data_IF_058722670356
#
_entry.id   IF_058722670356
#
_cell.length_a   1.000
_cell.length_b   1.000
_cell.length_c   1.000
_cell.angle_alpha   90.00
_cell.angle_beta   90.00
_cell.angle_gamma   90.00
#
_symmetry.space_group_name_H-M   'P 1'
#
loop_
_entity.id
_entity.type
_entity.pdbx_description
1 polymer ?
#
# COMPACT_ATOMS: atom_id res chain seq x y z
N UNK A 1 18.13 -20.05 1.19
CA UNK A 1 18.56 -20.59 0.35
C UNK A 1 19.73 -19.74 -0.71
N UNK A 2 20.61 -20.13 -1.07
CA UNK A 2 21.24 -19.90 -1.87
C UNK A 2 21.33 -20.17 -3.60
N UNK A 3 20.55 -19.83 -4.06
CA UNK A 3 20.71 -19.91 -5.34
C UNK A 3 22.03 -19.76 -6.31
N UNK A 4 22.32 -20.86 -6.89
CA UNK A 4 23.46 -21.02 -7.97
C UNK A 4 23.12 -20.77 -9.12
N UNK A 5 23.66 -19.81 -9.60
CA UNK A 5 23.90 -18.96 -11.04
C UNK A 5 24.20 -20.33 -12.09
N UNK A 6 23.45 -20.66 -13.13
CA UNK A 6 23.65 -21.88 -13.95
C UNK A 6 24.83 -21.03 -14.90
N UNK A 7 25.97 -22.05 -14.92
CA UNK A 7 27.26 -21.34 -15.59
C UNK A 7 26.91 -21.43 -17.24
N UNK A 8 25.83 -21.64 -17.70
CA UNK A 8 25.44 -21.75 -19.30
C UNK A 8 24.37 -20.67 -19.22
N UNK A 9 24.44 -19.74 -20.01
CA UNK A 9 23.78 -18.73 -20.09
C UNK A 9 24.41 -17.74 -21.13
N UNK A 10 24.54 -17.57 -22.28
CA UNK A 10 24.11 -16.09 -23.63
C UNK A 10 23.45 -15.25 -22.99
N UNK A 11 22.48 -15.16 -21.71
CA UNK A 11 21.76 -14.47 -21.09
C UNK A 11 22.03 -13.00 -21.00
N UNK A 12 22.21 -12.12 -21.37
CA UNK A 12 22.61 -10.51 -20.98
C UNK A 12 21.73 -10.14 -19.85
N UNK A 13 20.54 -10.38 -19.71
CA UNK A 13 19.78 -10.60 -18.66
C UNK A 13 19.16 -11.54 -18.07
N UNK A 14 19.18 -11.42 -16.41
CA UNK A 14 18.36 -12.15 -15.94
C UNK A 14 17.40 -11.86 -14.69
N UNK A 15 16.09 -12.54 -14.76
CA UNK A 15 15.35 -11.43 -13.83
C UNK A 15 14.31 -12.74 -12.95
N UNK A 16 14.97 -13.07 -11.46
CA UNK A 16 14.42 -13.76 -10.99
C UNK A 16 13.22 -12.72 -9.90
N UNK A 17 12.13 -13.78 -9.57
CA UNK A 17 10.34 -13.00 -8.77
C UNK A 17 10.40 -14.11 -7.95
N UNK A 18 10.26 -14.04 -6.61
CA UNK A 18 10.54 -14.88 -5.41
C UNK A 18 9.27 -13.91 -4.76
N UNK A 19 7.94 -14.77 -4.51
CA UNK A 19 6.66 -14.23 -3.48
C UNK A 19 6.83 -14.77 -2.47
N UNK A 20 6.76 -14.58 -0.93
CA UNK A 20 6.26 -14.76 -0.08
C UNK A 20 5.27 -14.79 0.52
N UNK A 21 4.91 -15.67 1.52
CA UNK A 21 3.48 -16.19 1.65
C UNK A 21 3.90 -15.80 3.40
N UNK A 22 3.26 -14.99 4.12
CA UNK A 22 2.78 -15.00 5.61
C UNK A 22 2.21 -15.87 6.37
N UNK A 23 2.86 -17.21 7.18
CA UNK A 23 2.18 -17.59 7.71
C UNK A 23 1.99 -17.07 9.18
N UNK A 24 0.82 -17.00 10.07
CA UNK A 24 0.72 -17.25 11.24
C UNK A 24 0.13 -18.16 11.98
N UNK A 25 0.91 -18.52 13.53
CA UNK A 25 0.36 -19.20 14.30
C UNK A 25 -0.83 -19.33 14.67
N UNK A 26 -2.30 -19.81 15.01
CA UNK A 26 -2.89 -19.70 15.44
C UNK A 26 -3.01 -20.42 16.74
N UNK A 27 -2.18 -20.98 17.28
CA UNK A 27 -1.92 -21.76 18.50
C UNK A 27 0.01 -22.00 18.93
N UNK A 28 -0.31 -22.60 20.33
CA UNK A 28 1.51 -22.76 20.52
C UNK A 28 1.74 -23.81 20.39
N UNK A 29 1.06 -24.54 19.36
CA UNK A 29 1.32 -26.63 18.82
C UNK A 29 2.12 -26.40 18.29
N UNK A 30 3.05 -27.05 18.17
CA UNK A 30 3.94 -27.17 17.10
C UNK A 30 4.18 -27.28 15.78
N UNK A 31 3.10 -28.21 15.34
CA UNK A 31 2.33 -27.72 13.63
C UNK A 31 0.81 -27.00 12.77
N UNK A 32 0.57 -25.84 13.83
CA UNK A 32 -0.65 -25.16 13.70
C UNK A 32 0.31 -23.65 12.77
N UNK A 33 0.07 -23.40 11.46
CA UNK A 33 0.50 -22.38 10.35
C UNK A 33 -0.51 -22.46 9.66
N UNK A 34 -1.41 -21.11 10.00
CA UNK A 34 -3.07 -20.62 8.87
C UNK A 34 -2.12 -19.68 8.22
N UNK A 35 -2.45 -19.79 6.82
CA UNK A 35 -2.06 -19.03 5.51
C UNK A 35 -2.97 -17.63 6.16
N UNK A 36 -2.66 -16.53 6.62
CA UNK A 36 -2.95 -15.11 6.87
C UNK A 36 -3.94 -15.04 5.41
N UNK A 37 -5.14 -14.83 5.53
CA UNK A 37 -6.17 -14.95 4.39
C UNK A 37 -5.96 -13.18 3.84
N UNK A 38 -5.22 -12.79 4.83
CA UNK A 38 -5.30 -11.51 3.91
C UNK A 38 -4.41 -11.48 2.65
N UNK A 39 -4.73 -11.32 1.42
CA UNK A 39 -4.11 -11.61 0.24
C UNK A 39 -3.18 -10.32 0.25
N UNK A 40 -2.16 -10.11 1.12
CA UNK A 40 -1.07 -8.73 1.10
C UNK A 40 0.06 -10.00 0.88
N UNK A 41 0.69 -9.55 0.07
CA UNK A 41 1.72 -10.59 -0.97
C UNK A 41 3.39 -9.25 -0.82
N UNK A 42 4.39 -10.29 0.11
CA UNK A 42 5.46 -9.58 -0.09
C UNK A 42 6.30 -10.38 -1.37
N UNK A 43 7.07 -9.14 -1.89
CA UNK A 43 7.68 -9.56 -3.40
C UNK A 43 8.69 -8.66 -2.89
N UNK A 44 10.01 -10.13 -3.71
CA UNK A 44 10.97 -9.58 -4.17
C UNK A 44 11.56 -10.02 -5.62
N UNK A 45 12.26 -8.66 -6.70
CA UNK A 45 12.13 -9.01 -7.85
C UNK A 45 13.85 -8.76 -8.11
N UNK A 46 14.87 -9.31 -8.49
CA UNK A 46 16.39 -9.40 -8.93
C UNK A 46 16.12 -9.14 -10.00
N UNK A 47 16.84 -8.25 -10.86
CA UNK A 47 17.42 -7.99 -12.37
C UNK A 47 19.20 -7.75 -12.10
N UNK A 48 19.40 -9.08 -13.04
CA UNK A 48 20.91 -8.76 -13.56
C UNK A 48 21.48 -8.30 -14.27
N UNK A 49 21.85 -6.97 -15.04
CA UNK A 49 22.15 -6.51 -16.49
C UNK A 49 23.55 -7.25 -16.64
N UNK A 50 23.75 -8.01 -17.71
CA UNK A 50 25.14 -8.10 -17.56
C UNK A 50 25.79 -7.88 -19.40
N UNK A 51 24.56 -6.99 -19.82
CA UNK A 51 25.16 -6.60 -21.34
C UNK A 51 26.94 -6.15 -21.36
N UNK A 52 27.65 -5.32 -20.05
CA UNK A 52 28.92 -5.15 -20.67
C UNK A 52 29.71 -6.34 -20.38
N UNK A 53 29.47 -7.12 -20.04
CA UNK A 53 30.39 -8.41 -19.90
C UNK A 53 30.21 -8.86 -18.30
N UNK A 54 30.99 -10.08 -17.65
CA UNK A 54 30.92 -10.66 -16.39
C UNK A 54 31.57 -9.92 -15.58
N UNK A 55 32.66 -9.01 -15.78
CA UNK A 55 33.25 -8.06 -14.78
C UNK A 55 32.72 -7.03 -14.33
N UNK A 56 31.66 -6.75 -14.71
CA UNK A 56 30.21 -5.31 -14.67
C UNK A 56 29.30 -5.85 -14.35
N UNK A 57 28.57 -6.59 -14.05
CA UNK A 57 27.74 -6.97 -13.62
C UNK A 57 26.94 -6.19 -12.87
N UNK A 58 25.56 -5.39 -13.14
CA UNK A 58 24.94 -5.02 -12.24
C UNK A 58 23.30 -4.82 -11.96
N UNK A 59 23.53 -5.75 -10.53
CA UNK A 59 22.44 -6.11 -9.88
C UNK A 59 21.36 -4.93 -9.20
N UNK A 60 20.04 -5.02 -9.40
CA UNK A 60 18.72 -4.43 -9.24
C UNK A 60 18.18 -5.11 -8.43
N UNK A 61 17.48 -4.79 -6.77
CA UNK A 61 16.65 -5.28 -6.19
C UNK A 61 15.71 -4.40 -5.85
N UNK A 62 14.63 -4.98 -6.30
CA UNK A 62 13.04 -4.46 -5.79
C UNK A 62 12.25 -5.20 -5.16
N UNK A 63 12.13 -4.66 -3.73
CA UNK A 63 11.05 -5.06 -3.05
C UNK A 63 9.48 -4.70 -2.70
N UNK A 64 8.65 -4.96 -2.65
CA UNK A 64 7.24 -4.65 -2.65
C UNK A 64 6.65 -5.53 -1.52
N UNK A 65 4.88 -4.60 -1.66
CA UNK A 65 3.86 -5.03 -0.80
C UNK A 65 2.63 -5.04 -2.02
N UNK A 66 2.21 -6.11 -2.08
CA UNK A 66 0.91 -6.10 -2.93
C UNK A 66 -0.44 -6.25 -2.19
N UNK A 67 -1.97 -5.61 -2.54
CA UNK A 67 -3.12 -6.12 -2.10
C UNK A 67 -2.73 -5.27 -0.31
N UNK A 68 -2.16 -4.52 -0.10
CA UNK A 68 -2.86 -3.71 1.22
C UNK A 68 -3.93 -2.86 0.89
N UNK A 69 -5.44 -3.81 1.40
CA UNK A 69 -6.59 -3.38 1.84
C UNK A 69 -6.47 -2.58 2.90
N UNK A 70 -6.88 -1.14 2.70
CA UNK A 70 -7.07 -0.33 3.94
C UNK A 70 -7.90 0.31 3.81
N UNK A 71 -8.81 1.29 4.52
CA UNK A 71 -10.21 1.73 4.48
C UNK A 71 -10.03 2.70 5.91
N UNK A 72 -10.66 3.89 5.79
CA UNK A 72 -10.93 5.00 6.81
C UNK A 72 -12.12 5.19 6.15
N UNK A 73 -13.35 5.50 7.32
CA UNK A 73 -14.14 5.96 7.76
C UNK A 73 -14.59 7.44 7.65
N UNK A 74 -13.80 7.69 8.08
CA UNK A 74 -13.76 9.60 8.05
C UNK A 74 -12.13 10.20 8.00
N UNK A 75 -12.64 11.53 7.68
CA UNK A 75 -11.08 12.32 7.61
C UNK A 75 -10.91 12.47 5.93
N UNK A 76 -11.58 12.32 5.20
CA UNK A 76 -11.35 12.04 3.76
C UNK A 76 -12.40 12.96 3.64
N UNK A 77 -12.23 14.17 3.22
CA UNK A 77 -13.11 14.93 1.80
C UNK A 77 -12.38 15.09 0.48
N UNK A 78 -13.76 15.16 -0.59
CA UNK A 78 -13.09 15.57 -2.08
C UNK A 78 -13.85 16.74 -2.73
N UNK A 79 -13.74 17.67 -2.52
CA UNK A 79 -13.49 19.71 -2.77
C UNK A 79 -12.63 19.91 -3.73
N UNK A 80 -13.16 21.20 -4.10
CA UNK A 80 -12.48 22.11 -4.57
C UNK A 80 -10.99 21.68 -5.63
N UNK A 81 -12.29 20.88 -6.64
CA UNK A 81 -11.39 20.62 -8.15
C UNK A 81 -12.31 21.03 -9.20
N UNK A 82 -11.57 21.40 -9.95
CA UNK A 82 -11.56 21.74 -11.45
C UNK A 82 -12.95 21.22 -11.29
N UNK A 83 -14.17 22.53 -11.57
CA UNK A 83 -15.52 22.18 -12.34
C UNK A 83 -15.50 22.61 -14.10
N UNK A 84 -15.85 21.96 -14.63
CA UNK A 84 -16.29 21.68 -15.83
C UNK A 84 -18.07 21.60 -16.73
N UNK A 85 -18.30 21.63 -17.57
CA UNK A 85 -19.66 21.49 -18.17
C UNK A 85 -19.83 20.00 -18.23
N UNK A 86 -18.72 18.85 -18.16
CA UNK A 86 -18.96 17.77 -17.99
C UNK A 86 -18.96 16.73 -16.60
N UNK A 87 -18.97 17.94 -15.37
CA UNK A 87 -18.33 17.75 -13.92
C UNK A 87 -19.91 17.58 -13.69
N UNK A 88 -20.52 16.22 -13.20
CA UNK A 88 -21.65 15.92 -12.72
C UNK A 88 -21.16 15.80 -10.90
N UNK A 89 -20.00 15.38 -10.44
CA UNK A 89 -19.33 15.34 -9.21
C UNK A 89 -19.59 15.95 -8.15
N UNK A 90 -20.47 16.10 -7.38
CA UNK A 90 -20.78 17.22 -6.35
C UNK A 90 -19.69 16.99 -5.30
N UNK A 91 -19.45 18.01 -4.52
CA UNK A 91 -18.32 18.11 -3.47
C UNK A 91 -18.62 17.96 -2.31
N UNK A 92 -18.33 17.07 -2.00
CA UNK A 92 -18.35 16.54 -0.10
C UNK A 92 -16.98 16.55 0.41
N UNK A 93 -17.61 16.86 1.90
CA UNK A 93 -16.86 16.96 2.70
C UNK A 93 -16.48 15.76 3.79
N UNK A 94 -17.37 14.95 3.21
CA UNK A 94 -16.86 13.55 4.06
C UNK A 94 -17.10 12.34 3.29
N UNK A 95 -15.95 11.36 2.94
CA UNK A 95 -16.45 10.43 1.96
C UNK A 95 -15.81 9.12 3.01
N UNK A 96 -15.79 7.87 2.72
CA UNK A 96 -15.40 6.87 2.89
C UNK A 96 -14.40 6.47 2.24
N UNK A 97 -13.02 6.47 2.57
CA UNK A 97 -11.73 6.33 1.61
C UNK A 97 -11.26 4.74 2.04
N UNK A 98 -11.69 3.94 0.82
CA UNK A 98 -11.14 2.94 0.72
C UNK A 98 -10.22 2.11 -0.70
N UNK A 99 -8.91 2.00 -0.39
CA UNK A 99 -8.28 1.39 -1.43
C UNK A 99 -7.59 0.21 -0.90
N UNK A 100 -6.79 -0.46 -2.40
CA UNK A 100 -6.35 -1.63 -2.72
C UNK A 100 -5.05 -1.01 -3.25
N UNK A 101 -3.68 -0.99 -2.43
CA UNK A 101 -2.41 -0.39 -2.47
C UNK A 101 -1.39 -1.62 -2.70
N UNK A 102 -0.73 -1.30 -4.21
CA UNK A 102 0.71 -2.46 -4.42
C UNK A 102 1.35 -1.28 -4.69
N UNK A 103 2.52 -1.66 -3.85
CA UNK A 103 3.57 -0.27 -3.64
C UNK A 103 5.35 -1.49 -3.82
N UNK A 104 6.17 -0.94 -4.69
CA UNK A 104 7.45 -1.34 -4.41
C UNK A 104 8.41 -0.14 -4.79
N UNK A 105 9.48 -0.50 -3.78
CA UNK A 105 10.70 0.20 -4.05
C UNK A 105 11.87 -0.35 -4.57
N UNK A 106 13.07 0.12 -5.21
CA UNK A 106 14.11 0.08 -5.31
C UNK A 106 15.35 0.15 -4.08
N UNK A 107 15.99 -1.13 -4.09
CA UNK A 107 16.66 -1.01 -2.88
C UNK A 107 17.89 -0.65 -3.00
N UNK A 108 18.68 0.07 -1.85
CA UNK A 108 19.89 0.44 -1.98
C UNK A 108 20.55 -0.60 -2.30
N UNK A 109 21.89 -0.41 -2.98
CA UNK A 109 22.96 -1.59 -3.03
C UNK A 109 23.50 -1.75 -1.12
N UNK A 110 23.01 -2.95 -0.48
CA UNK A 110 24.02 -3.40 0.88
C UNK A 110 24.85 -4.66 0.49
N UNK A 111 25.69 -4.72 1.76
CA UNK A 111 26.57 -6.12 1.45
C UNK A 111 25.55 -7.16 2.42
N UNK A 112 24.46 -6.93 2.79
CA UNK A 112 24.01 -8.13 2.95
C UNK A 112 22.49 -8.63 2.40
N UNK A 113 22.10 -9.95 1.90
CA UNK A 113 20.74 -9.98 0.84
C UNK A 113 19.67 -11.03 1.88
N UNK A 114 19.62 -10.20 2.92
CA UNK A 114 18.96 -10.70 3.64
C UNK A 114 17.13 -10.32 3.88
N UNK A 115 16.10 -10.75 3.90
CA UNK A 115 14.47 -10.31 4.02
C UNK A 115 14.65 -9.14 5.02
N UNK A 116 15.51 -9.06 6.05
CA UNK A 116 15.35 -8.35 7.05
C UNK A 116 16.25 -6.43 6.39
N UNK A 117 17.29 -7.02 5.44
CA UNK A 117 17.52 -5.68 4.70
C UNK A 117 16.61 -4.80 3.89
N UNK A 118 15.64 -5.44 3.87
CA UNK A 118 14.49 -4.96 2.81
C UNK A 118 13.60 -4.17 3.94
N UNK A 119 13.94 -4.73 4.88
CA UNK A 119 12.45 -3.91 5.81
C UNK A 119 11.12 -3.56 5.95
N UNK A 120 10.35 -4.76 4.89
CA UNK A 120 8.57 -4.87 4.47
C UNK A 120 8.18 -4.51 5.60
N UNK A 121 8.46 -4.80 6.90
CA UNK A 121 7.55 -4.37 8.06
C UNK A 121 7.67 -3.09 8.28
N UNK A 122 9.06 -2.68 8.30
CA UNK A 122 8.75 -1.09 8.62
C UNK A 122 7.93 -0.50 7.35
N UNK A 123 8.36 -0.67 6.30
CA UNK A 123 7.40 0.42 5.43
C UNK A 123 5.98 0.09 5.42
N UNK A 124 5.50 -1.19 5.65
CA UNK A 124 4.19 -1.50 6.05
C UNK A 124 3.62 -0.40 7.37
N UNK A 125 4.07 -0.30 8.02
CA UNK A 125 3.98 0.37 9.73
C UNK A 125 4.20 1.91 9.03
N UNK A 126 4.84 2.46 8.61
CA UNK A 126 4.84 3.53 8.07
C UNK A 126 3.38 4.02 6.86
N UNK A 127 3.66 3.03 6.17
CA UNK A 127 2.32 3.33 5.37
C UNK A 127 0.82 3.56 6.08
N UNK A 128 0.64 2.36 7.41
CA UNK A 128 -0.58 1.93 7.83
C UNK A 128 -0.74 3.97 8.75
N UNK A 129 0.54 3.64 9.50
CA UNK A 129 0.09 4.82 10.32
C UNK A 129 0.12 6.58 10.02
N UNK A 130 0.69 6.54 8.33
CA UNK A 130 0.15 7.28 7.79
C UNK A 130 -1.03 8.07 7.11
N UNK A 131 -1.72 6.44 6.41
CA UNK A 131 -3.26 6.54 5.96
C UNK A 131 -3.71 6.89 7.49
N UNK A 132 -3.65 6.30 8.32
CA UNK A 132 -4.43 6.65 9.88
C UNK A 132 -4.78 7.65 10.41
N UNK A 133 -3.46 8.39 9.88
CA UNK A 133 -3.55 9.93 10.60
C UNK A 133 -3.69 11.03 9.68
N UNK A 134 -3.51 10.94 8.49
CA UNK A 134 -3.83 11.56 7.32
C UNK A 134 -5.12 11.99 6.96
N UNK A 135 -5.39 13.64 6.88
CA UNK A 135 -6.70 14.05 6.86
C UNK A 135 -6.96 14.65 5.32
N UNK A 136 -7.04 13.74 4.67
CA UNK A 136 -6.33 14.22 3.12
C UNK A 136 -7.37 14.94 2.12
N UNK A 137 -7.07 15.11 1.49
CA UNK A 137 -8.24 16.37 0.35
C UNK A 137 -8.46 15.40 -0.56
N UNK A 138 -6.80 15.20 -1.24
CA UNK A 138 -7.03 14.05 -2.11
C UNK A 138 -6.24 12.19 -2.20
N UNK A 139 -6.74 11.35 -2.79
CA UNK A 139 -5.99 10.45 -2.77
C UNK A 139 -4.42 10.48 -2.92
N UNK A 140 -4.69 11.34 -3.98
CA UNK A 140 -3.16 11.56 -4.18
C UNK A 140 -1.92 12.52 -3.63
N UNK A 141 -2.61 13.36 -2.44
CA UNK A 141 -1.98 13.59 -1.14
C UNK A 141 -1.42 12.94 -0.11
N UNK A 142 -2.39 11.83 0.28
CA UNK A 142 -2.30 10.64 0.96
C UNK A 142 -0.81 9.89 0.58
N UNK A 143 -1.28 9.73 -0.91
CA UNK A 143 0.07 8.62 -1.32
C UNK A 143 1.63 8.69 -1.47
N UNK A 144 1.55 10.28 -1.80
CA UNK A 144 3.02 11.39 -2.04
C UNK A 144 3.05 11.42 0.06
N UNK A 145 2.46 11.67 0.53
CA UNK A 145 2.91 11.76 2.28
C UNK A 145 3.49 10.60 2.39
N UNK A 146 2.68 9.35 2.02
CA UNK A 146 2.92 7.65 2.09
C UNK A 146 4.72 7.75 1.29
N UNK A 147 4.64 7.78 0.15
CA UNK A 147 5.57 7.84 -0.10
C UNK A 147 7.33 8.57 0.45
N UNK A 148 6.60 9.85 0.84
CA UNK A 148 8.11 10.84 1.94
C UNK A 148 8.31 10.23 2.90
N UNK A 149 7.01 9.46 3.74
CA UNK A 149 7.43 8.75 4.92
C UNK A 149 7.64 7.32 5.20
N UNK A 150 7.57 6.63 3.90
CA UNK A 150 8.74 5.62 3.53
C UNK A 150 9.97 5.53 3.47
N UNK A 151 10.39 6.67 2.99
CA UNK A 151 11.91 7.24 2.02
C UNK A 151 12.07 7.75 3.25
N UNK A 152 11.91 8.06 3.83
CA UNK A 152 12.74 9.28 5.12
C UNK A 152 13.12 7.99 6.54
N UNK A 153 11.67 7.04 6.74
CA UNK A 153 12.27 5.75 7.62
C UNK A 153 13.10 5.13 7.45
N UNK A 154 12.82 4.58 6.04
CA UNK A 154 13.50 3.19 5.31
C UNK A 154 14.80 3.72 4.78
N UNK A 155 15.80 3.53 5.49
CA UNK A 155 17.29 3.29 4.64
C UNK A 155 17.69 2.74 4.19
N UNK A 156 16.28 1.22 3.10
CA UNK A 156 16.76 0.69 2.74
C UNK A 156 16.12 1.19 0.97
N UNK A 157 15.56 2.03 1.10
CA UNK A 157 14.46 2.18 -0.20
C UNK A 157 15.15 4.00 -0.65
N UNK A 158 15.30 3.86 -1.95
CA UNK A 158 15.34 4.69 -2.93
C UNK A 158 14.70 5.71 -3.83
N UNK A 159 13.76 4.68 -4.14
CA UNK A 159 12.48 5.35 -4.98
C UNK A 159 11.32 4.43 -4.40
N UNK A 160 10.21 4.83 -4.33
CA UNK A 160 8.79 3.94 -3.83
C UNK A 160 8.33 4.49 -5.09
N UNK A 161 7.45 3.18 -5.24
CA UNK A 161 6.21 3.18 -6.11
C UNK A 161 4.68 2.85 -5.98
N UNK A 162 4.07 3.35 -6.51
CA UNK A 162 2.75 2.93 -5.69
C UNK A 162 1.74 3.06 -7.03
N UNK A 163 0.79 2.05 -6.80
CA UNK A 163 -0.62 1.79 -7.91
C UNK A 163 -1.54 1.07 -6.91
N UNK A 164 -2.70 1.93 -7.08
CA UNK A 164 -3.86 1.85 -6.21
C UNK A 164 -5.14 1.96 -7.15
N UNK A 165 -6.00 1.26 -6.63
CA UNK A 165 -7.05 1.41 -7.26
C UNK A 165 -8.21 1.73 -5.84
N UNK A 166 -9.38 2.93 -6.11
CA UNK A 166 -9.58 3.39 -5.43
C UNK A 166 -10.84 2.74 -5.32
N UNK A 167 -11.60 2.14 -4.29
CA UNK A 167 -12.89 1.31 -3.85
C UNK A 167 -14.04 2.86 -3.86
N UNK A 168 -14.41 3.08 -4.38
CA UNK A 168 -15.66 4.10 -3.99
C UNK A 168 -17.14 3.77 -3.75
N UNK A 169 -17.19 3.90 -1.98
CA UNK A 169 -18.30 3.64 -1.96
C UNK A 169 -18.95 4.94 -2.07
N UNK A 170 -20.34 4.89 -2.28
CA UNK A 170 -21.84 5.71 -2.73
C UNK A 170 -22.98 5.68 -1.43
N UNK A 171 -23.41 7.10 -0.85
CA UNK A 171 -23.75 6.86 -0.43
C UNK A 171 -25.42 6.57 -1.00
N UNK A 172 -25.97 5.84 -0.17
CA UNK A 172 -27.49 5.38 -0.29
C UNK A 172 -28.04 6.46 -0.14
N UNK A 173 -28.76 6.94 -0.95
CA UNK A 173 -30.03 8.19 -0.37
C UNK A 173 -31.44 6.99 -0.16
N UNK A 174 -31.88 7.07 1.27
CA UNK A 174 -33.27 6.68 1.99
C UNK A 174 -34.11 7.49 1.95
N UNK A 175 -34.16 9.06 1.15
CA UNK A 175 -34.95 10.25 1.95
C UNK A 175 -36.81 9.34 1.43
N UNK A 176 -36.44 8.63 0.44
CA UNK A 176 -38.08 7.85 0.01
C UNK A 176 -38.33 6.92 0.67
N UNK A 177 -37.63 6.27 2.07
CA UNK A 177 -38.49 5.87 2.87
C UNK A 177 -38.18 6.81 3.84
N UNK A 178 -38.60 7.80 4.07
CA UNK A 178 -38.51 8.85 5.46
C UNK A 178 -37.18 8.38 5.88
N UNK A 179 -36.51 8.50 6.01
CA UNK A 179 -35.59 7.79 6.89
C UNK A 179 -34.03 8.50 6.10
N UNK A 180 -33.39 9.58 6.90
CA UNK A 180 -32.56 10.24 6.72
C UNK A 180 -30.89 9.37 6.74
N UNK A 181 -30.35 9.33 5.70
CA UNK A 181 -29.35 8.61 5.04
C UNK A 181 -28.28 9.10 5.29
N UNK A 182 -28.33 10.92 4.70
CA UNK A 182 -27.70 11.79 4.58
C UNK A 182 -27.02 12.49 5.10
N UNK A 183 -27.36 13.47 6.31
CA UNK A 183 -27.53 14.13 7.60
C UNK A 183 -26.95 13.41 8.59
N UNK A 184 -25.72 13.66 9.05
CA UNK A 184 -24.72 13.13 10.21
C UNK A 184 -25.83 13.90 11.55
N UNK A 185 -26.35 12.83 12.49
CA UNK A 185 -26.72 12.90 14.01
C UNK A 185 -25.55 14.04 14.43
N UNK A 186 -25.90 15.55 14.38
CA UNK A 186 -24.95 16.13 15.62
C UNK A 186 -25.13 15.30 16.77
N UNK A 187 -24.00 14.15 16.69
CA UNK A 187 -24.08 13.60 18.16
C UNK A 187 -24.05 14.11 19.08
N UNK A 188 -23.72 15.92 19.41
CA UNK A 188 -24.10 16.81 20.36
C UNK A 188 -25.22 17.22 20.81
N UNK A 189 -26.07 16.94 19.33
CA UNK A 189 -27.77 16.82 19.47
C UNK A 189 -28.58 16.02 20.04
N UNK A 190 -28.34 15.07 19.64
CA UNK A 190 -28.47 13.60 19.74
C UNK A 190 -28.58 13.63 21.62
N UNK A 191 -27.54 13.88 22.17
CA UNK A 191 -27.05 13.71 23.75
C UNK A 191 -27.77 14.99 24.63
N UNK A 192 -28.37 16.00 24.28
CA UNK A 192 -29.17 16.91 24.76
C UNK A 192 -30.54 16.65 24.29
N UNK A 193 -30.99 15.54 23.41
CA UNK A 193 -32.42 15.67 23.32
C UNK A 193 -32.51 13.89 24.36
N UNK A 194 -31.65 13.55 25.16
CA UNK A 194 -32.04 12.05 26.03
C UNK A 194 -31.88 12.88 27.35
N UNK A 195 -31.22 14.26 27.84
CA UNK A 195 -31.14 14.77 29.15
C UNK A 195 -32.17 15.54 29.26
#
# INVERSE_FOLDING_TARGET
MKYRIPDTATDEHFSVKNSTYSLSKTSPHILSAEERSSALRNFLRFQVDGSTGKSKLVGKVKAGINNLLVLKFTGSAFDNFYCDEYTTLVEVNRIIFSTSSSSWWLCKKRKKDTEAAYAPAQVRKAKLETFAVDKSATVKATLYEMAQRVVAKSASASNVSYSLTTKRYVHVDMRYLNIDSLTLPRLWEAIYAIL
#
